data_IF_434633525648
#
_entry.id   IF_434633525648
#
_cell.length_a   1.000
_cell.length_b   1.000
_cell.length_c   1.000
_cell.angle_alpha   90.00
_cell.angle_beta   90.00
_cell.angle_gamma   90.00
#
_symmetry.space_group_name_H-M   'P 1'
#
loop_
_entity.id
_entity.type
_entity.pdbx_description
1 polymer ?
#
# COMPACT_ATOMS: atom_id res chain seq x y z
N UNK A 1 26.19 -4.36 9.24
CA UNK A 1 25.99 -5.01 7.97
C UNK A 1 24.33 -4.20 8.10
N UNK A 2 24.32 -3.48 6.76
CA UNK A 2 23.18 -2.99 6.63
C UNK A 2 22.37 -3.93 5.60
N UNK A 3 20.97 -4.44 6.02
CA UNK A 3 20.05 -5.05 5.24
C UNK A 3 18.81 -4.14 5.09
N UNK A 4 18.58 -3.48 3.94
CA UNK A 4 17.25 -2.82 3.43
C UNK A 4 16.28 -3.82 2.84
N UNK A 5 15.63 -3.66 3.92
CA UNK A 5 14.23 -4.44 3.56
C UNK A 5 13.12 -3.86 2.49
N UNK A 6 13.44 -2.92 1.62
CA UNK A 6 12.22 -1.75 1.28
C UNK A 6 10.74 -1.93 1.79
N UNK A 7 9.79 -0.98 0.97
CA UNK A 7 8.75 -1.28 1.57
C UNK A 7 7.39 -2.01 0.67
N UNK A 8 7.23 -2.23 -0.37
CA UNK A 8 7.03 -2.42 -1.50
C UNK A 8 7.62 -3.23 -2.41
N UNK A 9 6.61 -4.11 -3.38
CA UNK A 9 6.88 -4.78 -4.35
C UNK A 9 6.62 -2.98 -5.89
N UNK A 10 7.69 -3.07 -6.48
CA UNK A 10 7.41 -1.60 -7.35
C UNK A 10 6.57 -1.86 -8.62
N UNK A 11 5.65 -1.10 -8.65
CA UNK A 11 4.28 -0.50 -9.37
C UNK A 11 4.90 -0.24 -10.23
N UNK A 12 5.75 1.66 -9.82
CA UNK A 12 5.99 2.37 -10.70
C UNK A 12 7.05 2.50 -10.84
N UNK A 13 7.84 3.25 -11.91
CA UNK A 13 9.27 3.19 -12.27
C UNK A 13 9.86 3.98 -11.12
N UNK A 14 10.97 3.72 -10.84
CA UNK A 14 11.60 4.03 -9.11
C UNK A 14 13.03 4.37 -9.85
N UNK A 15 13.98 5.77 -9.01
CA UNK A 15 15.24 6.32 -9.36
C UNK A 15 15.86 6.26 -10.68
N UNK A 16 16.75 5.55 -10.93
CA UNK A 16 17.16 5.36 -12.49
C UNK A 16 16.70 5.23 -13.46
N UNK A 17 14.87 4.59 -13.42
CA UNK A 17 14.63 3.68 -14.52
C UNK A 17 12.98 5.06 -14.43
N UNK A 18 13.06 6.65 -13.43
CA UNK A 18 12.33 7.43 -13.98
C UNK A 18 13.07 8.39 -14.79
N UNK A 19 12.12 8.13 -15.91
CA UNK A 19 12.04 8.97 -17.29
C UNK A 19 11.33 9.82 -16.83
N UNK A 20 12.08 11.36 -17.10
CA UNK A 20 11.14 12.74 -17.02
C UNK A 20 11.94 13.38 -17.75
N UNK A 21 11.16 14.55 -19.08
CA UNK A 21 11.90 15.41 -20.18
C UNK A 21 12.72 16.32 -18.95
N UNK A 22 14.00 16.48 -19.69
CA UNK A 22 15.17 17.08 -19.68
C UNK A 22 14.52 18.55 -18.76
N UNK A 23 15.01 18.85 -17.56
CA UNK A 23 14.89 19.95 -17.03
C UNK A 23 13.31 20.14 -15.87
N UNK A 24 12.86 18.84 -15.93
CA UNK A 24 11.67 18.62 -15.25
C UNK A 24 12.46 18.27 -13.52
N UNK A 25 12.10 19.43 -12.13
CA UNK A 25 11.57 19.23 -11.24
C UNK A 25 11.21 18.05 -10.90
N UNK A 26 11.40 17.29 -9.94
CA UNK A 26 10.41 16.39 -8.95
C UNK A 26 9.48 16.96 -8.01
N UNK A 27 7.89 16.41 -8.43
CA UNK A 27 6.81 17.16 -7.37
C UNK A 27 7.32 17.55 -5.99
N UNK A 28 7.94 16.71 -5.31
CA UNK A 28 8.40 16.52 -4.06
C UNK A 28 8.89 17.74 -3.28
N UNK A 29 9.92 17.67 -4.02
CA UNK A 29 11.72 18.21 -3.43
C UNK A 29 11.96 19.31 -3.82
N UNK A 30 11.68 19.81 -5.71
CA UNK A 30 12.20 20.43 -6.23
C UNK A 30 13.77 20.33 -6.60
N UNK A 31 13.97 19.23 -6.44
CA UNK A 31 15.00 18.38 -6.82
C UNK A 31 14.96 18.44 -8.11
N UNK A 32 16.04 17.83 -8.98
CA UNK A 32 16.45 17.81 -9.97
C UNK A 32 16.40 15.80 -10.06
N UNK A 33 16.17 15.26 -11.20
CA UNK A 33 16.15 14.14 -11.77
C UNK A 33 17.85 13.49 -11.72
N UNK A 34 18.88 14.63 -11.75
CA UNK A 34 20.23 14.43 -11.19
C UNK A 34 19.89 13.99 -9.89
N UNK A 35 19.90 15.46 -9.03
CA UNK A 35 20.07 15.04 -7.58
C UNK A 35 19.22 13.91 -7.03
N UNK A 36 17.94 13.49 -7.43
CA UNK A 36 16.91 12.57 -6.91
C UNK A 36 18.04 11.04 -7.21
N UNK A 37 18.56 10.91 -8.71
CA UNK A 37 19.56 10.00 -9.01
C UNK A 37 20.65 9.47 -7.76
N UNK A 38 21.54 10.81 -7.57
CA UNK A 38 22.92 10.45 -6.67
C UNK A 38 22.02 10.61 -5.24
N UNK A 39 20.41 10.70 -4.41
CA UNK A 39 20.78 10.57 -3.81
C UNK A 39 20.61 9.07 -3.14
N UNK A 40 19.87 8.35 -4.08
CA UNK A 40 19.74 7.55 -4.36
C UNK A 40 20.90 6.14 -4.53
N UNK A 41 21.95 6.87 -5.17
CA UNK A 41 23.15 6.13 -4.58
C UNK A 41 23.98 6.46 -3.63
N UNK A 42 23.98 7.07 -3.27
CA UNK A 42 24.44 8.00 -1.80
C UNK A 42 23.88 6.64 -0.71
N UNK A 43 22.51 6.67 -1.06
CA UNK A 43 21.57 5.88 0.03
C UNK A 43 22.20 4.16 -0.21
N UNK A 44 22.05 3.83 -1.50
CA UNK A 44 22.08 2.39 -1.95
C UNK A 44 23.67 2.23 -1.27
N UNK A 45 24.71 2.97 -1.73
CA UNK A 45 26.02 2.91 -1.60
C UNK A 45 26.51 2.56 0.15
N UNK A 46 25.26 2.28 1.06
CA UNK A 46 25.06 1.81 2.41
C UNK A 46 25.29 0.59 2.69
N UNK A 47 24.21 -0.03 1.90
CA UNK A 47 23.67 -1.03 1.84
C UNK A 47 24.62 -2.52 1.66
N UNK A 48 24.95 -3.17 2.58
CA UNK A 48 25.02 -4.45 2.00
C UNK A 48 24.47 -5.74 1.46
N UNK A 49 23.58 -5.47 1.98
CA UNK A 49 22.11 -6.34 1.29
C UNK A 49 20.75 -5.88 1.29
N UNK A 50 19.60 -5.93 0.11
CA UNK A 50 18.82 -5.56 -0.55
C UNK A 50 17.65 -6.70 -0.40
N UNK A 51 16.52 -6.79 0.10
CA UNK A 51 15.76 -7.96 0.22
C UNK A 51 14.28 -7.28 -1.30
N UNK A 52 14.49 -8.79 -2.49
CA UNK A 52 13.81 -8.93 -3.11
C UNK A 52 12.65 -10.08 -3.21
N UNK A 53 11.73 -9.39 -3.50
CA UNK A 53 10.68 -10.53 -3.25
C UNK A 53 10.43 -11.95 -4.41
N UNK A 54 11.01 -11.38 -5.63
CA UNK A 54 11.05 -12.58 -6.75
C UNK A 54 11.86 -11.83 -7.92
N UNK A 55 12.24 -12.68 -8.39
CA UNK A 55 12.97 -12.94 -9.36
C UNK A 55 13.03 -11.31 -10.21
N UNK A 56 11.68 -11.16 -11.03
CA UNK A 56 11.00 -10.04 -11.81
C UNK A 56 11.51 -8.54 -10.76
N UNK A 57 11.42 -8.85 -9.60
CA UNK A 57 11.53 -7.25 -8.36
C UNK A 57 12.93 -7.56 -8.71
N UNK A 58 14.02 -8.43 -8.49
CA UNK A 58 15.44 -8.35 -8.36
C UNK A 58 15.82 -8.13 -10.05
N UNK A 59 15.17 -8.23 -11.21
CA UNK A 59 15.90 -7.52 -12.14
C UNK A 59 15.31 -5.97 -12.29
N UNK A 60 14.10 -5.40 -11.47
CA UNK A 60 13.88 -4.32 -11.37
C UNK A 60 14.55 -3.59 -10.70
N UNK A 61 15.15 -3.97 -9.39
CA UNK A 61 16.10 -3.58 -8.60
C UNK A 61 17.40 -3.05 -9.05
N UNK A 62 17.96 -4.23 -10.01
CA UNK A 62 19.00 -3.56 -10.60
C UNK A 62 19.27 -2.75 -11.50
N UNK A 63 18.31 -2.50 -12.34
CA UNK A 63 18.03 -1.09 -12.61
C UNK A 63 17.97 -0.04 -12.59
N UNK A 64 16.97 0.07 -11.66
CA UNK A 64 16.59 0.87 -10.55
C UNK A 64 17.36 1.64 -9.46
N UNK A 65 18.21 0.80 -8.89
CA UNK A 65 19.40 1.14 -7.93
C UNK A 65 20.48 1.39 -8.31
N UNK A 66 20.78 0.57 -9.40
CA UNK A 66 22.33 0.69 -9.96
C UNK A 66 22.96 -0.42 -8.69
N UNK A 67 22.15 -1.66 -8.72
CA UNK A 67 22.69 -2.28 -7.55
C UNK A 67 23.21 -3.86 -7.96
N UNK A 68 24.43 -4.40 -7.60
CA UNK A 68 24.93 -5.60 -7.77
C UNK A 68 23.52 -6.92 -7.44
N UNK A 69 23.40 -7.75 -8.39
CA UNK A 69 22.60 -9.34 -8.09
C UNK A 69 23.40 -9.73 -6.51
N UNK A 70 24.44 -10.05 -6.79
CA UNK A 70 24.96 -10.39 -5.42
C UNK A 70 24.15 -10.09 -4.20
N UNK A 71 24.04 -8.42 -4.24
CA UNK A 71 23.68 -8.03 -2.94
C UNK A 71 21.91 -8.01 -2.97
N UNK A 72 21.27 -8.53 -3.53
CA UNK A 72 19.92 -8.91 -3.72
C UNK A 72 19.62 -10.20 -3.37
N UNK A 73 18.80 -10.10 -2.30
CA UNK A 73 18.82 -11.60 -1.28
C UNK A 73 17.24 -11.95 -1.68
N UNK A 74 16.86 -12.62 -2.42
CA UNK A 74 15.76 -13.15 -3.05
C UNK A 74 14.79 -14.17 -2.32
N UNK A 75 13.59 -13.35 -0.91
CA UNK A 75 13.67 -13.95 0.28
C UNK A 75 11.87 -13.94 0.45
N UNK A 76 11.59 -13.09 -0.56
CA UNK A 76 10.44 -11.91 0.19
C UNK A 76 10.17 -11.41 1.14
N UNK A 77 9.41 -10.45 1.47
CA UNK A 77 9.43 -9.33 2.24
C UNK A 77 8.80 -10.04 3.36
N UNK A 78 9.49 -9.79 4.80
CA UNK A 78 9.54 -10.63 6.01
C UNK A 78 8.16 -9.51 6.58
N UNK A 79 7.57 -8.75 5.93
CA UNK A 79 6.68 -7.82 6.86
C UNK A 79 4.89 -9.16 6.22
N UNK A 80 5.56 -9.97 4.87
CA UNK A 80 4.05 -10.75 4.63
C UNK A 80 4.72 -11.90 5.21
N UNK A 81 5.35 -12.61 6.06
CA UNK A 81 5.41 -13.85 6.81
C UNK A 81 4.38 -14.62 7.31
N UNK A 82 3.44 -13.45 8.18
CA UNK A 82 2.40 -13.04 8.74
C UNK A 82 0.87 -13.68 7.77
N UNK A 83 1.43 -13.37 6.66
CA UNK A 83 -0.14 -13.60 5.49
C UNK A 83 -0.03 -15.51 5.28
N UNK A 84 1.21 -16.06 5.63
CA UNK A 84 1.45 -17.45 5.32
C UNK A 84 1.06 -18.15 6.50
N UNK A 85 1.33 -17.43 7.85
CA UNK A 85 1.82 -17.90 8.98
C UNK A 85 0.41 -17.08 10.05
N UNK A 86 -0.79 -17.62 9.74
CA UNK A 86 -1.94 -17.33 10.34
C UNK A 86 -2.86 -18.18 11.07
N UNK A 87 -3.61 -18.08 12.11
CA UNK A 87 -4.93 -18.92 12.31
C UNK A 87 -6.11 -18.43 12.50
N UNK A 88 -7.48 -19.21 12.68
CA UNK A 88 -8.44 -18.77 13.00
C UNK A 88 -8.58 -17.36 14.45
N UNK A 89 -7.57 -17.70 15.63
CA UNK A 89 -7.56 -17.06 16.67
C UNK A 89 -6.93 -15.85 16.27
N UNK A 90 -5.85 -15.37 15.69
CA UNK A 90 -5.47 -14.20 15.06
C UNK A 90 -6.77 -13.21 14.19
N UNK A 91 -7.36 -13.99 13.51
CA UNK A 91 -8.22 -13.17 12.78
C UNK A 91 -9.41 -12.47 13.86
N UNK A 92 -9.97 -13.62 14.67
CA UNK A 92 -10.88 -13.56 15.79
C UNK A 92 -10.05 -12.19 16.74
N UNK A 93 -9.30 -12.18 16.92
CA UNK A 93 -8.61 -10.74 17.83
C UNK A 93 -8.31 -9.89 17.07
N UNK A 94 -8.06 -9.71 15.81
CA UNK A 94 -8.22 -8.29 14.78
C UNK A 94 -9.43 -8.06 14.95
N UNK A 95 -10.60 -8.87 14.43
CA UNK A 95 -12.04 -8.29 14.84
C UNK A 95 -12.56 -7.81 15.46
N UNK A 96 -12.23 -8.17 16.75
CA UNK A 96 -12.25 -8.00 18.38
C UNK A 96 -12.15 -6.52 18.42
N UNK A 97 -10.40 -6.62 18.63
CA UNK A 97 -9.96 -5.33 18.36
C UNK A 97 -10.54 -4.06 17.48
N UNK A 98 -11.27 -4.51 16.31
CA UNK A 98 -11.77 -3.43 15.40
C UNK A 98 -13.31 -3.04 15.93
N UNK A 99 -13.81 -3.89 16.50
CA UNK A 99 -14.90 -3.88 17.07
C UNK A 99 -16.44 -4.15 15.76
N UNK A 100 -15.61 -5.04 14.64
CA UNK A 100 -16.54 -5.23 13.43
C UNK A 100 -17.41 -6.31 13.58
N UNK A 101 -18.80 -5.97 13.13
CA UNK A 101 -19.91 -7.30 13.18
C UNK A 101 -19.20 -8.65 12.64
N UNK A 102 -19.88 -9.29 13.64
CA UNK A 102 -20.01 -10.93 13.32
C UNK A 102 -20.73 -10.91 12.37
N UNK A 103 -20.72 -12.21 11.01
CA UNK A 103 -21.59 -12.46 10.44
C UNK A 103 -21.36 -11.75 8.53
N UNK A 104 -20.59 -10.73 8.74
CA UNK A 104 -20.34 -10.06 7.51
C UNK A 104 -18.94 -10.30 6.94
N UNK A 105 -19.14 -10.40 5.77
CA UNK A 105 -17.42 -10.09 4.59
C UNK A 105 -17.07 -8.83 4.69
N UNK A 106 -15.38 -8.92 4.45
CA UNK A 106 -15.04 -7.54 5.09
C UNK A 106 -14.50 -7.71 3.40
N UNK A 107 -15.02 -5.88 2.98
CA UNK A 107 -14.10 -5.34 1.83
C UNK A 107 -13.25 -3.92 2.63
N UNK A 108 -11.72 -4.36 2.36
CA UNK A 108 -10.87 -3.88 2.30
C UNK A 108 -10.69 -2.74 1.25
N UNK A 109 -11.24 -1.20 1.47
CA UNK A 109 -10.66 -0.47 0.38
C UNK A 109 -9.88 0.67 1.00
N UNK A 110 -8.47 0.23 0.12
CA UNK A 110 -7.64 1.10 0.46
C UNK A 110 -7.04 1.61 -0.93
N UNK A 111 -7.67 2.64 -1.34
CA UNK A 111 -6.96 3.41 -2.28
C UNK A 111 -5.71 4.72 -1.94
N UNK A 112 -4.89 4.34 -3.28
CA UNK A 112 -3.67 5.88 -3.37
C UNK A 112 -4.19 6.52 -3.06
N UNK A 113 -3.31 8.07 -2.40
CA UNK A 113 -3.13 9.05 -2.89
C UNK A 113 -2.43 9.82 -4.35
N UNK A 114 -3.06 10.76 -4.45
CA UNK A 114 -2.50 11.45 -6.33
C UNK A 114 -1.57 12.52 -5.52
N UNK A 115 -0.31 12.77 -6.57
CA UNK A 115 0.62 13.52 -6.35
C UNK A 115 -0.01 14.70 -6.58
N UNK A 116 -0.74 15.42 -7.49
CA UNK A 116 -1.21 16.27 -7.91
C UNK A 116 -2.35 17.25 -6.83
N UNK A 117 -2.38 16.22 -5.51
CA UNK A 117 -3.49 16.55 -4.88
C UNK A 117 -3.12 17.16 -3.31
N UNK A 118 -2.08 17.90 -3.62
CA UNK A 118 -1.28 18.80 -2.26
C UNK A 118 -1.68 19.75 -1.97
N UNK A 119 -2.00 20.64 -0.50
CA UNK A 119 -2.10 21.92 -0.10
C UNK A 119 -1.42 22.20 1.13
N UNK A 120 -0.98 23.21 1.21
CA UNK A 120 -0.66 23.37 2.85
C UNK A 120 -0.45 22.68 4.04
N UNK A 121 -1.64 21.81 4.03
CA UNK A 121 -1.77 20.87 5.27
C UNK A 121 -1.67 19.56 4.94
N UNK A 122 -1.23 19.29 3.88
CA UNK A 122 -1.08 17.80 2.98
C UNK A 122 -1.40 17.45 1.88
N UNK A 123 -1.07 15.88 1.30
CA UNK A 123 -2.45 15.58 0.36
C UNK A 123 -3.35 15.43 0.63
N UNK A 124 -4.74 15.61 -0.16
CA UNK A 124 -5.98 15.68 -0.08
C UNK A 124 -6.33 14.44 -0.50
N UNK A 125 -7.19 13.76 -0.78
CA UNK A 125 -7.97 12.78 -1.30
C UNK A 125 -9.83 12.88 -1.48
N UNK A 126 -9.88 12.64 -3.04
CA UNK A 126 -11.51 13.21 -3.34
C UNK A 126 -11.76 11.40 -3.30
N UNK A 127 -13.00 11.23 -2.42
CA UNK A 127 -13.50 10.39 -2.30
C UNK A 127 -14.27 10.16 -3.78
N UNK A 128 -13.93 8.69 -4.73
CA UNK A 128 -14.63 9.00 -5.95
C UNK A 128 -15.70 7.52 -5.32
N UNK A 129 -15.57 6.94 -4.22
CA UNK A 129 -16.60 5.49 -4.40
C UNK A 129 -17.82 6.45 -3.71
N UNK A 130 -19.38 5.92 -3.71
CA UNK A 130 -20.70 6.29 -3.75
C UNK A 130 -20.58 5.30 -2.78
N UNK A 131 -20.42 5.54 -1.24
CA UNK A 131 -20.66 4.24 -0.15
C UNK A 131 -22.20 4.21 0.49
N UNK A 132 -23.09 5.31 0.22
CA UNK A 132 -24.21 5.27 0.25
C UNK A 132 -24.77 4.04 -0.66
N UNK A 133 -24.36 3.83 -1.89
CA UNK A 133 -24.63 2.93 -2.99
C UNK A 133 -24.17 1.67 -2.85
N UNK A 134 -23.16 2.00 -2.28
CA UNK A 134 -22.45 0.11 -1.75
C UNK A 134 -23.24 -0.29 -0.86
N UNK A 135 -23.87 0.31 0.54
CA UNK A 135 -24.07 0.34 1.82
C UNK A 135 -26.03 -0.39 1.30
N UNK A 136 -26.90 0.13 0.05
CA UNK A 136 -28.03 -0.09 -0.70
C UNK A 136 -27.56 -1.71 -1.21
N UNK A 137 -26.89 -1.82 -1.70
CA UNK A 137 -26.21 -2.97 -2.82
C UNK A 137 -25.48 -4.00 -1.88
N UNK A 138 -24.45 -3.73 -1.09
CA UNK A 138 -23.45 -4.86 -0.44
C UNK A 138 -24.04 -5.02 1.15
N UNK A 139 -24.40 -4.16 1.89
CA UNK A 139 -24.67 -4.13 3.08
C UNK A 139 -25.41 -4.86 3.66
N UNK A 140 -25.96 -5.91 3.13
CA UNK A 140 -26.86 -7.06 3.87
C UNK A 140 -25.43 -8.36 4.34
N UNK A 141 -24.41 -8.41 3.46
CA UNK A 141 -23.69 -9.23 3.10
C UNK A 141 -22.03 -9.17 3.57
N UNK A 142 -22.24 -7.40 3.55
CA UNK A 142 -20.67 -6.72 3.68
C UNK A 142 -20.44 -5.63 4.46
N UNK A 143 -19.07 -5.21 4.99
CA UNK A 143 -19.02 -4.08 5.51
C UNK A 143 -17.76 -3.60 4.37
N UNK A 144 -17.07 -2.35 4.86
CA UNK A 144 -16.28 -1.49 4.23
C UNK A 144 -15.09 -1.14 5.69
N UNK A 145 -14.25 -1.70 5.27
CA UNK A 145 -13.02 -1.32 6.03
C UNK A 145 -12.41 -0.15 5.23
N UNK A 146 -12.44 0.97 5.29
CA UNK A 146 -11.77 2.44 4.81
C UNK A 146 -10.41 2.81 5.35
N UNK A 147 -9.30 2.32 4.49
CA UNK A 147 -8.13 2.77 4.74
C UNK A 147 -7.60 3.34 3.98
N UNK A 148 -7.27 4.56 4.06
CA UNK A 148 -6.63 6.01 3.09
C UNK A 148 -5.18 5.62 3.57
N UNK A 149 -4.44 6.29 2.66
CA UNK A 149 -3.23 6.40 2.80
C UNK A 149 -2.92 7.54 3.84
N UNK A 150 -1.54 6.96 4.71
CA UNK A 150 -1.60 7.67 6.09
C UNK A 150 -1.15 9.51 5.88
N UNK A 151 -0.66 9.94 4.49
CA UNK A 151 -0.58 11.03 3.62
C UNK A 151 -2.05 11.86 3.72
N UNK A 152 -2.91 11.23 3.83
CA UNK A 152 -4.30 12.03 3.38
C UNK A 152 -4.72 13.04 4.67
N UNK A 153 -4.52 13.75 4.34
CA UNK A 153 -5.24 14.88 5.57
C UNK A 153 -6.60 14.99 5.45
N UNK A 154 -7.73 14.40 4.92
CA UNK A 154 -8.91 14.78 4.89
C UNK A 154 -9.68 14.16 6.09
N UNK A 155 -10.52 14.90 6.48
CA UNK A 155 -12.10 14.63 7.44
C UNK A 155 -12.42 13.70 6.41
N UNK A 156 -13.45 12.54 6.50
CA UNK A 156 -14.38 11.97 5.89
C UNK A 156 -15.86 12.22 6.34
N UNK A 157 -16.63 12.75 6.11
CA UNK A 157 -18.04 12.47 6.60
C UNK A 157 -18.94 11.15 6.24
N UNK A 158 -18.45 10.22 7.33
CA UNK A 158 -18.97 8.78 7.31
C UNK A 158 -20.50 8.61 8.08
N UNK A 159 -20.82 9.47 8.70
CA UNK A 159 -22.23 9.77 9.41
C UNK A 159 -23.09 9.18 9.42
N UNK A 160 -23.30 8.83 8.14
CA UNK A 160 -24.59 8.27 7.24
C UNK A 160 -24.60 7.02 6.86
N UNK A 161 -23.21 6.33 6.97
CA UNK A 161 -22.80 5.31 5.99
C UNK A 161 -21.78 4.72 7.86
N UNK A 162 -21.96 4.75 8.45
CA UNK A 162 -20.96 4.53 10.17
C UNK A 162 -21.31 3.02 10.00
N UNK A 163 -22.54 2.30 9.95
CA UNK A 163 -23.17 0.98 10.17
C UNK A 163 -22.37 -0.09 9.23
N UNK A 164 -21.91 0.68 8.08
CA UNK A 164 -21.35 0.33 6.89
C UNK A 164 -20.01 0.19 6.87
N UNK A 165 -19.71 1.36 6.86
CA UNK A 165 -17.76 1.53 6.64
C UNK A 165 -17.37 1.78 8.05
N UNK A 166 -16.07 1.39 7.97
CA UNK A 166 -15.34 1.06 9.36
C UNK A 166 -13.99 2.03 8.98
N UNK A 167 -13.75 3.14 9.10
CA UNK A 167 -12.82 3.86 9.10
C UNK A 167 -11.91 3.76 10.15
N UNK A 168 -10.44 2.68 9.74
CA UNK A 168 -9.38 2.72 10.04
C UNK A 168 -8.51 3.86 10.74
N UNK A 169 -7.56 3.73 11.67
CA UNK A 169 -6.60 4.45 12.28
C UNK A 169 -5.74 4.28 10.96
N UNK A 170 -4.63 5.61 10.59
CA UNK A 170 -3.66 5.21 9.41
C UNK A 170 -2.79 4.72 9.98
N UNK A 171 -2.46 4.68 11.25
CA UNK A 171 -1.17 3.89 11.99
C UNK A 171 -1.35 2.34 11.72
N UNK A 172 -2.94 1.96 12.00
CA UNK A 172 -3.37 0.19 11.79
C UNK A 172 -2.62 -0.40 11.20
N UNK A 173 -1.96 -1.51 11.12
CA UNK A 173 -1.04 -2.57 10.27
C UNK A 173 -1.76 -2.75 9.03
N UNK A 174 -1.34 -2.60 7.91
CA UNK A 174 -2.07 -3.34 6.85
C UNK A 174 -2.52 -4.57 6.79
N UNK A 175 -1.67 -5.33 7.32
CA UNK A 175 -1.17 -6.33 7.10
C UNK A 175 -2.28 -7.56 7.82
N UNK A 176 -2.66 -6.92 9.17
CA UNK A 176 -3.37 -7.45 10.14
C UNK A 176 -4.26 -6.96 9.06
N UNK A 177 -5.13 -5.88 8.60
CA UNK A 177 -6.28 -5.70 7.80
C UNK A 177 -6.48 -7.09 6.37
N UNK A 178 -5.23 -7.57 5.68
CA UNK A 178 -5.49 -7.86 4.87
C UNK A 178 -6.12 -9.60 5.42
N UNK A 179 -5.25 -9.82 6.66
CA UNK A 179 -5.64 -11.24 6.98
C UNK A 179 -7.39 -11.43 7.13
N UNK A 180 -7.98 -10.34 7.49
CA UNK A 180 -9.53 -10.25 7.90
C UNK A 180 -10.20 -9.77 6.61
N UNK A 181 -9.50 -9.17 5.52
CA UNK A 181 -10.12 -9.20 4.21
C UNK A 181 -10.98 -9.94 3.45
N UNK A 182 -12.17 -10.32 3.01
CA UNK A 182 -12.39 -11.24 2.07
C UNK A 182 -12.35 -10.67 0.80
N UNK A 183 -12.26 -9.10 0.40
CA UNK A 183 -12.03 -9.03 -1.19
C UNK A 183 -10.96 -7.19 -0.67
N UNK A 184 -10.11 -7.20 -1.87
CA UNK A 184 -9.34 -5.51 -1.61
C UNK A 184 -10.37 -5.05 -2.28
N UNK A 185 -10.44 -3.47 -2.48
CA UNK A 185 -10.61 -3.00 -3.55
C UNK A 185 -9.59 -1.68 -3.29
N UNK A 186 -8.85 -1.35 -4.05
CA UNK A 186 -7.75 -0.51 -4.49
C UNK A 186 -8.04 -0.17 -6.06
N UNK A 187 -6.40 0.55 -5.65
CA UNK A 187 -6.28 1.45 -7.64
C UNK A 187 -4.81 1.70 -7.72
N UNK A 188 -3.87 2.40 -8.00
CA UNK A 188 -2.53 2.33 -8.38
C UNK A 188 -1.27 2.02 -7.17
N UNK A 189 -1.85 1.06 -6.04
CA UNK A 189 -1.29 0.83 -4.96
C UNK A 189 -0.40 -0.40 -5.09
N UNK A 190 0.91 -0.47 -4.46
CA UNK A 190 1.32 -1.53 -3.98
C UNK A 190 0.88 -2.50 -3.27
N UNK A 191 -0.43 -2.15 -2.51
CA UNK A 191 -1.02 -3.17 -1.43
C UNK A 191 -1.62 -4.32 -2.26
N UNK A 192 -1.51 -4.67 -3.45
CA UNK A 192 -2.41 -5.54 -4.05
C UNK A 192 -1.31 -6.71 -4.29
N UNK A 193 0.07 -6.60 -4.54
CA UNK A 193 0.78 -7.84 -4.66
C UNK A 193 1.17 -8.51 -3.17
N UNK A 194 1.09 -7.65 -1.98
CA UNK A 194 0.82 -8.27 -0.55
C UNK A 194 -0.80 -9.01 -0.43
N UNK A 195 -1.62 -8.79 -1.09
CA UNK A 195 -2.65 -9.21 -0.66
C UNK A 195 -2.78 -10.36 -1.66
N UNK A 196 -2.44 -9.91 -2.58
CA UNK A 196 -2.20 -11.46 -3.89
C UNK A 196 -1.87 -12.85 -2.99
N UNK A 197 -1.02 -13.03 -2.23
CA UNK A 197 -0.86 -13.75 -1.29
C UNK A 197 -1.35 -14.82 -0.62
N UNK A 198 -3.10 -14.24 -0.29
CA UNK A 198 -3.71 -14.94 0.06
C UNK A 198 -4.66 -15.21 -0.82
N UNK A 199 -4.37 -15.05 -2.19
CA UNK A 199 -5.25 -15.71 -2.96
C UNK A 199 -6.60 -15.51 -3.09
N UNK A 200 -7.19 -14.49 -2.55
CA UNK A 200 -8.44 -13.60 -2.20
C UNK A 200 -8.58 -12.36 -3.60
N UNK A 201 -9.80 -12.29 -4.08
CA UNK A 201 -10.46 -11.20 -4.67
C UNK A 201 -9.91 -9.51 -4.32
N UNK A 202 -9.60 -9.48 -5.74
CA UNK A 202 -9.01 -8.12 -5.71
C UNK A 202 -9.87 -7.47 -7.08
N UNK A 203 -10.48 -5.83 -6.60
CA UNK A 203 -10.62 -5.26 -7.55
C UNK A 203 -10.16 -3.90 -7.72
N UNK A 204 -9.28 -3.41 -9.26
CA UNK A 204 -9.00 -2.58 -9.45
C UNK A 204 -10.21 -1.33 -9.72
N UNK A 205 -10.16 -0.48 -8.68
CA UNK A 205 -11.29 1.00 -9.13
C UNK A 205 -10.26 2.13 -8.98
N UNK A 206 -10.46 2.44 -10.87
CA UNK A 206 -9.42 3.10 -11.97
C UNK A 206 -10.66 4.63 -12.34
#
# INVERSE_FOLDING_TARGET
VYLQTRHGTPLKKLAHDIEVPEGTTLYRSEMSVEEMRSTYDNDVSKYNYMISPRAFTTEVFQSAFAIERERLIETGYPRNDILSNYNSDDIKKIKDKLNLPEGKKIILYAPTWRDNSYNLKGYTFKLEVDFKKWQKILGTDYIVIFKPHYLIVNDFDLEAVKEFVYYIDPKEDISSLYLIADVLVTDYSSVFFDYAILKRPIYFFM
#
